data_IF_244229924638
#
_entry.id   IF_244229924638
#
_cell.length_a   1.000
_cell.length_b   1.000
_cell.length_c   1.000
_cell.angle_alpha   90.00
_cell.angle_beta   90.00
_cell.angle_gamma   90.00
#
_symmetry.space_group_name_H-M   'P 1'
#
loop_
_entity.id
_entity.type
_entity.pdbx_description
1 polymer ?
#
# COMPACT_ATOMS: atom_id res chain seq x y z
N UNK A 1 -6.73 -11.94 -6.74
CA UNK A 1 -6.25 -10.38 -7.37
C UNK A 1 -5.31 -9.61 -6.90
N UNK A 2 -4.76 -8.81 -7.21
CA UNK A 2 -3.55 -7.82 -6.75
C UNK A 2 -4.74 -6.19 -7.10
N UNK A 3 -3.61 -5.68 -5.87
CA UNK A 3 -4.40 -4.21 -5.99
C UNK A 3 -3.33 -3.15 -5.14
N UNK A 4 -3.15 -2.20 -5.70
CA UNK A 4 -2.07 -1.62 -5.42
C UNK A 4 -2.64 -0.20 -4.59
N UNK A 5 -2.02 -0.46 -3.50
CA UNK A 5 -2.43 0.76 -2.61
C UNK A 5 -1.57 1.40 -2.45
N UNK A 6 -1.39 3.00 -2.38
CA UNK A 6 -0.86 4.18 -2.29
C UNK A 6 -0.75 4.71 -1.16
N UNK A 7 0.53 4.45 -1.28
CA UNK A 7 1.17 5.13 0.38
C UNK A 7 2.03 6.01 -0.03
N UNK A 8 2.34 6.10 -0.96
CA UNK A 8 2.91 7.72 -1.02
C UNK A 8 4.58 7.88 -1.12
N UNK A 9 5.07 7.26 0.26
CA UNK A 9 6.30 7.57 0.99
C UNK A 9 7.32 5.62 0.96
N UNK A 10 8.55 5.74 1.25
CA UNK A 10 9.28 4.55 0.57
C UNK A 10 9.28 4.27 2.12
N UNK A 11 9.81 5.04 3.59
CA UNK A 11 9.27 4.93 4.94
C UNK A 11 7.55 4.32 4.78
N UNK A 12 6.24 5.06 4.92
CA UNK A 12 5.29 4.63 4.67
C UNK A 12 5.05 3.23 4.60
N UNK A 13 5.51 3.21 2.69
CA UNK A 13 6.06 1.92 1.97
C UNK A 13 6.23 0.54 2.88
N UNK A 14 7.95 0.67 3.62
CA UNK A 14 8.12 0.11 4.81
C UNK A 14 7.28 -0.52 6.24
N UNK A 15 6.92 0.61 6.19
CA UNK A 15 5.85 0.40 7.27
C UNK A 15 4.50 -0.26 7.24
N UNK A 16 3.98 -0.34 6.19
CA UNK A 16 3.00 -0.45 5.48
C UNK A 16 3.42 -1.76 5.54
N UNK A 17 4.07 -2.41 4.69
CA UNK A 17 4.73 -3.87 4.35
C UNK A 17 5.04 -4.55 5.32
N UNK A 18 5.18 -3.65 6.83
CA UNK A 18 5.69 -4.72 8.37
C UNK A 18 3.97 -4.91 8.75
N UNK A 19 3.27 -4.12 8.63
CA UNK A 19 2.26 -4.15 9.42
C UNK A 19 1.31 -5.23 8.77
N UNK A 20 0.98 -5.15 7.30
CA UNK A 20 0.37 -6.48 6.49
C UNK A 20 1.07 -7.54 7.20
N UNK A 21 2.12 -8.15 6.81
CA UNK A 21 2.92 -8.86 7.05
C UNK A 21 2.97 -9.71 8.48
N UNK A 22 2.68 -8.46 9.21
CA UNK A 22 2.67 -9.12 10.79
C UNK A 22 1.11 -9.82 11.24
N UNK A 23 0.02 -9.48 9.93
CA UNK A 23 -1.24 -10.06 10.03
C UNK A 23 -1.51 -10.60 9.02
N UNK A 24 -0.67 -11.47 8.46
CA UNK A 24 -0.40 -12.81 7.46
C UNK A 24 -0.94 -11.88 6.06
N UNK A 25 -0.69 -10.91 5.55
CA UNK A 25 -1.60 -10.58 4.41
C UNK A 25 0.49 -10.17 3.75
N UNK A 26 0.26 -10.74 2.56
CA UNK A 26 1.32 -10.94 1.48
C UNK A 26 1.23 -9.11 0.80
N UNK A 27 2.25 -8.59 0.77
CA UNK A 27 2.42 -7.55 0.47
C UNK A 27 3.64 -7.12 -0.56
N UNK A 28 3.43 -6.55 -1.37
CA UNK A 28 5.42 -5.97 -2.08
C UNK A 28 4.71 -4.49 -1.95
N UNK A 29 6.50 -3.77 -1.87
CA UNK A 29 6.51 -2.99 -2.48
C UNK A 29 7.27 -2.42 -3.65
N UNK A 30 6.62 -1.52 -4.41
CA UNK A 30 6.80 -1.48 -5.86
C UNK A 30 6.53 0.20 -6.11
N UNK A 31 7.40 0.61 -6.78
CA UNK A 31 7.71 1.99 -7.34
C UNK A 31 7.16 2.26 -8.57
N UNK A 32 6.08 3.18 -8.65
CA UNK A 32 4.91 3.85 -9.78
C UNK A 32 6.10 4.75 -10.83
N UNK A 33 6.71 4.14 -11.92
CA UNK A 33 7.82 4.92 -12.68
C UNK A 33 6.96 6.11 -13.17
N UNK A 34 5.59 6.34 -13.15
CA UNK A 34 5.53 7.57 -13.84
C UNK A 34 4.41 8.00 -12.86
N UNK A 35 4.42 8.45 -11.76
CA UNK A 35 3.78 8.99 -10.64
C UNK A 35 2.93 10.28 -10.99
N UNK A 36 1.62 10.11 -11.16
CA UNK A 36 0.34 11.25 -11.42
C UNK A 36 0.65 12.61 -10.01
N UNK A 37 0.13 13.72 -10.43
CA UNK A 37 -0.60 14.24 -9.49
C UNK A 37 -1.28 13.66 -8.26
N UNK A 38 -0.72 13.82 -7.13
CA UNK A 38 -1.42 12.62 -6.04
C UNK A 38 -1.12 11.40 -6.12
N UNK A 39 0.18 10.97 -6.63
CA UNK A 39 0.36 9.57 -5.73
C UNK A 39 1.41 9.57 -5.27
N UNK A 40 1.63 10.82 -4.71
CA UNK A 40 3.17 11.06 -3.25
C UNK A 40 4.38 10.79 -4.66
N UNK A 41 5.31 10.30 -3.61
CA UNK A 41 6.53 9.82 -4.19
C UNK A 41 6.42 8.61 -5.01
N UNK A 42 5.34 8.09 -5.42
CA UNK A 42 5.19 7.15 -6.33
C UNK A 42 5.45 5.61 -5.83
N UNK A 43 5.41 5.47 -4.53
CA UNK A 43 5.52 4.18 -4.03
C UNK A 43 4.03 3.63 -3.62
N UNK A 44 3.68 2.46 -4.07
CA UNK A 44 2.81 1.66 -3.70
C UNK A 44 2.98 0.02 -3.24
N UNK A 45 1.76 -0.31 -2.49
CA UNK A 45 2.14 -1.47 -1.95
C UNK A 45 1.14 -2.25 -2.62
N UNK A 46 1.77 -3.75 -3.32
CA UNK A 46 1.02 -4.47 -4.23
C UNK A 46 0.73 -5.48 -3.08
N UNK A 47 -0.65 -6.03 -2.71
CA UNK A 47 -1.51 -6.81 -2.00
C UNK A 47 -2.39 -8.00 -3.07
N UNK A 48 -2.24 -9.31 -2.27
CA UNK A 48 -2.80 -10.10 -3.40
C UNK A 48 -3.50 -10.42 -2.25
N UNK A 49 -5.52 -10.42 -2.71
CA UNK A 49 -6.19 -10.66 -1.76
C UNK A 49 -7.10 -9.27 -1.31
N UNK A 50 -7.97 -9.50 -0.15
CA UNK A 50 -8.70 -8.52 0.46
C UNK A 50 -8.08 -7.40 0.92
N UNK A 51 -7.96 -6.31 -0.44
CA UNK A 51 -7.59 -4.65 -0.54
C UNK A 51 -8.60 -4.07 1.05
N UNK A 52 -9.83 -4.53 1.08
CA UNK A 52 -10.43 -3.46 1.80
C UNK A 52 -9.32 -3.84 3.31
N UNK A 53 -9.60 -5.14 4.00
CA UNK A 53 -8.58 -5.42 5.10
C UNK A 53 -7.40 -4.99 5.02
N UNK A 54 -6.47 -5.25 3.93
CA UNK A 54 -4.78 -4.52 4.30
C UNK A 54 -5.36 -3.05 4.19
N UNK A 55 -6.35 -2.01 3.41
CA UNK A 55 -6.75 -0.52 3.48
C UNK A 55 -6.84 -0.72 5.31
N UNK A 56 -7.53 -1.03 5.87
CA UNK A 56 -8.00 -0.96 7.47
C UNK A 56 -7.08 -1.21 8.25
N UNK A 57 -5.75 -2.72 7.79
CA UNK A 57 -5.20 -2.61 8.46
C UNK A 57 -4.09 -1.25 8.89
N UNK A 58 -3.77 -0.63 7.31
CA UNK A 58 -2.84 0.12 7.32
C UNK A 58 -3.07 1.73 7.71
N UNK A 59 -4.44 1.83 7.74
CA UNK A 59 -5.45 2.87 8.79
C UNK A 59 -5.50 2.96 10.53
N UNK A 60 -5.48 1.70 10.94
CA UNK A 60 -5.39 1.54 11.98
C UNK A 60 -3.88 1.43 12.34
N UNK A 61 -3.00 1.42 11.70
CA UNK A 61 -1.73 2.11 12.34
C UNK A 61 -1.25 3.01 12.05
N UNK A 62 -1.95 3.91 11.73
CA UNK A 62 -1.75 5.23 11.26
C UNK A 62 -1.49 5.79 10.38
N UNK A 63 -1.27 5.04 9.42
CA UNK A 63 -0.54 5.31 7.75
C UNK A 63 -1.57 5.61 7.18
N UNK A 64 -1.21 6.81 6.18
CA UNK A 64 -2.19 7.54 5.23
C UNK A 64 -1.88 6.45 4.27
N UNK A 65 -3.26 6.01 3.78
CA UNK A 65 -3.80 5.74 2.66
C UNK A 65 -3.81 6.66 1.19
N UNK A 66 -3.55 6.99 0.30
CA UNK A 66 -3.72 7.66 -0.56
C UNK A 66 -5.03 7.45 -1.86
N UNK A 67 -4.57 6.31 -1.94
CA UNK A 67 -5.98 6.00 -2.54
C UNK A 67 -5.94 3.75 -2.63
N UNK A 68 -6.28 2.94 -3.69
CA UNK A 68 -6.67 1.44 -4.24
C UNK A 68 -7.02 1.61 -5.88
N UNK A 69 -5.91 0.89 -6.69
CA UNK A 69 -6.13 0.72 -7.94
C UNK A 69 -5.96 -0.89 -7.96
N UNK A 70 -6.89 -1.35 -8.68
CA UNK A 70 -6.84 -3.12 -9.48
C UNK A 70 -5.98 -2.95 -10.39
N UNK A 71 -5.09 -3.96 -9.94
CA UNK A 71 -3.96 -3.91 -11.03
C UNK A 71 -4.52 -5.16 -12.32
#
# INVERSE_FOLDING_TARGET
MVYYIKIGSITNAQRGRAVLHGNSVKGRIKRIENPQPGDGCGYVLAVDGDADEAVRLLKKSGLRVLGVDEA
#
